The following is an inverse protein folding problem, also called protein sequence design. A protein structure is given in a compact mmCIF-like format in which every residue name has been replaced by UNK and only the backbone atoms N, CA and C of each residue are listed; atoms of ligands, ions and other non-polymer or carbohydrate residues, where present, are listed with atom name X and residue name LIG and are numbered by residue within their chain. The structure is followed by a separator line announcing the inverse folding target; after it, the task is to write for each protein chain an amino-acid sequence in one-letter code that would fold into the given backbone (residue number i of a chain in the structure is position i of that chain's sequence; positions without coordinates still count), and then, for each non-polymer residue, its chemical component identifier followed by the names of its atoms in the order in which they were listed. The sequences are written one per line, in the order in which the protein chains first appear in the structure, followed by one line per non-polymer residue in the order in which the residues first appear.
data_IF_719819227688
#
_entry.id   IF_719819227688
#
_cell.length_a   1.000
_cell.length_b   1.000
_cell.length_c   1.000
_cell.angle_alpha   90.00
_cell.angle_beta   90.00
_cell.angle_gamma   90.00
#
_symmetry.space_group_name_H-M   'P 1'
#
loop_
_entity.id
_entity.type
_entity.pdbx_description
1 polymer ?
2 non-polymer ?
3 non-polymer ?
4 non-polymer ?
5 non-polymer ?
6 non-polymer ?
7 water ?
#
# COMPACT_ATOMS: atom_id res chain seq x y z
N UNK A 2 18.06 11.19 2.05
CA UNK A 2 17.33 12.03 1.10
C UNK A 2 16.55 13.09 1.89
N UNK A 3 16.38 14.24 1.31
CA UNK A 3 15.51 15.26 1.86
C UNK A 3 14.08 14.75 1.88
N UNK A 4 13.43 14.90 3.03
CA UNK A 4 12.02 14.68 3.15
C UNK A 4 11.35 16.03 3.34
N UNK A 5 10.59 16.48 2.35
CA UNK A 5 10.05 17.81 2.35
C UNK A 5 8.78 17.83 3.20
N UNK A 6 8.62 18.88 4.01
CA UNK A 6 7.41 19.11 4.80
C UNK A 6 6.79 20.43 4.40
N UNK A 7 5.68 20.81 5.05
CA UNK A 7 4.93 22.02 4.65
C UNK A 7 5.84 23.24 4.63
N UNK A 8 6.73 23.33 5.64
CA UNK A 8 7.54 24.54 5.85
C UNK A 8 8.61 24.65 4.77
N UNK A 9 8.83 23.55 4.02
CA UNK A 9 9.81 23.55 2.92
C UNK A 9 9.22 23.98 1.57
N UNK A 10 7.90 24.06 1.45
CA UNK A 10 7.25 24.12 0.17
C UNK A 10 6.34 25.31 0.09
N UNK A 11 6.48 26.06 -0.99
CA UNK A 11 5.54 27.13 -1.31
C UNK A 11 4.48 26.67 -2.29
N UNK A 12 3.26 27.16 -2.11
CA UNK A 12 2.17 26.95 -3.09
C UNK A 12 2.20 27.92 -4.23
N UNK A 13 3.07 28.90 -4.16
CA UNK A 13 3.01 30.01 -5.10
C UNK A 13 3.08 29.55 -6.59
N UNK A 14 3.87 28.47 -6.88
CA UNK A 14 4.01 28.07 -8.27
C UNK A 14 2.71 27.57 -8.89
N UNK A 15 1.74 27.19 -8.08
CA UNK A 15 0.49 26.75 -8.63
C UNK A 15 -0.71 27.66 -8.26
N UNK A 16 -0.43 28.80 -7.59
CA UNK A 16 -1.51 29.59 -6.88
C UNK A 16 -2.63 29.98 -7.80
N UNK A 17 -2.29 30.48 -8.99
CA UNK A 17 -3.36 30.98 -9.90
C UNK A 17 -3.51 30.13 -11.14
N UNK A 18 -3.17 28.86 -11.06
CA UNK A 18 -3.31 27.97 -12.21
C UNK A 18 -4.63 27.23 -12.09
N UNK A 19 -5.30 27.03 -13.20
CA UNK A 19 -6.44 26.13 -13.21
C UNK A 19 -5.96 24.70 -13.31
N UNK A 20 -6.33 23.92 -12.32
CA UNK A 20 -5.96 22.51 -12.26
C UNK A 20 -7.16 21.65 -12.66
N UNK A 21 -7.05 20.97 -13.77
CA UNK A 21 -8.08 20.03 -14.18
C UNK A 21 -7.76 18.63 -13.67
N UNK A 22 -8.61 18.13 -12.79
CA UNK A 22 -8.52 16.74 -12.33
C UNK A 22 -9.37 15.90 -13.23
N UNK A 23 -8.74 15.06 -14.03
CA UNK A 23 -9.46 14.17 -14.90
C UNK A 23 -9.75 12.86 -14.19
N UNK A 24 -11.02 12.61 -13.93
CA UNK A 24 -11.44 11.49 -13.19
C UNK A 24 -11.78 11.90 -11.74
N UNK A 25 -12.71 11.17 -11.16
CA UNK A 25 -13.16 11.43 -9.82
C UNK A 25 -13.42 10.10 -9.14
N UNK A 26 -12.41 9.24 -9.12
CA UNK A 26 -12.51 7.98 -8.40
C UNK A 26 -11.75 8.05 -7.11
N UNK A 27 -10.94 7.02 -6.86
CA UNK A 27 -10.34 6.83 -5.58
C UNK A 27 -9.32 7.98 -5.28
N UNK A 28 -8.37 8.25 -6.19
CA UNK A 28 -7.48 9.37 -6.02
C UNK A 28 -8.16 10.65 -6.43
N UNK A 29 -8.93 10.62 -7.51
CA UNK A 29 -9.46 11.84 -8.09
C UNK A 29 -10.29 12.63 -7.10
N UNK A 30 -11.18 11.95 -6.41
CA UNK A 30 -12.03 12.67 -5.41
C UNK A 30 -11.17 13.24 -4.31
N UNK A 31 -10.19 12.46 -3.86
CA UNK A 31 -9.29 12.91 -2.80
C UNK A 31 -8.50 14.16 -3.20
N UNK A 32 -7.91 14.14 -4.38
CA UNK A 32 -7.12 15.28 -4.79
C UNK A 32 -8.00 16.52 -4.97
N UNK A 33 -9.09 16.37 -5.69
CA UNK A 33 -9.98 17.49 -5.96
C UNK A 33 -10.44 18.15 -4.65
N UNK A 34 -10.95 17.34 -3.72
CA UNK A 34 -11.39 17.88 -2.43
C UNK A 34 -10.27 18.53 -1.64
N UNK A 35 -9.12 17.86 -1.59
CA UNK A 35 -8.00 18.39 -0.84
C UNK A 35 -7.48 19.72 -1.45
N UNK A 36 -7.29 19.74 -2.75
CA UNK A 36 -6.78 20.92 -3.42
C UNK A 36 -7.74 22.12 -3.25
N UNK A 37 -9.03 21.86 -3.34
CA UNK A 37 -10.03 22.91 -3.17
C UNK A 37 -10.00 23.45 -1.74
N UNK A 38 -9.86 22.55 -0.76
CA UNK A 38 -9.80 22.96 0.66
C UNK A 38 -8.50 23.76 0.88
N UNK A 39 -7.47 23.47 0.12
CA UNK A 39 -6.21 24.19 0.27
C UNK A 39 -6.22 25.54 -0.47
N UNK A 40 -7.30 25.82 -1.18
CA UNK A 40 -7.49 27.17 -1.75
C UNK A 40 -7.15 27.23 -3.22
N UNK A 41 -6.90 26.09 -3.83
CA UNK A 41 -6.43 26.10 -5.24
C UNK A 41 -7.62 26.05 -6.15
N UNK A 42 -7.40 26.35 -7.42
CA UNK A 42 -8.47 26.39 -8.43
C UNK A 42 -8.63 25.06 -9.18
N UNK A 43 -9.71 24.35 -8.90
CA UNK A 43 -9.89 22.98 -9.37
C UNK A 43 -11.08 22.91 -10.28
N UNK A 44 -10.95 22.24 -11.41
CA UNK A 44 -12.12 21.77 -12.17
C UNK A 44 -12.02 20.27 -12.38
N UNK A 45 -13.16 19.60 -12.36
CA UNK A 45 -13.22 18.18 -12.55
C UNK A 45 -13.67 17.89 -13.97
N UNK A 46 -12.88 17.08 -14.67
CA UNK A 46 -13.17 16.70 -16.06
C UNK A 46 -13.50 15.25 -16.19
N UNK A 47 -14.66 14.96 -16.77
CA UNK A 47 -15.13 13.58 -16.90
C UNK A 47 -15.61 13.33 -18.31
N UNK A 48 -15.57 12.06 -18.73
CA UNK A 48 -16.08 11.66 -20.05
C UNK A 48 -17.56 11.50 -20.10
N UNK A 49 -18.17 11.14 -18.99
CA UNK A 49 -19.56 10.69 -18.99
C UNK A 49 -20.23 11.21 -17.70
N UNK A 50 -21.55 11.29 -17.73
CA UNK A 50 -22.37 11.52 -16.52
C UNK A 50 -22.71 10.23 -15.82
N UNK A 51 -21.77 9.62 -15.18
CA UNK A 51 -21.98 8.36 -14.54
C UNK A 51 -21.84 8.52 -13.03
N UNK A 52 -21.39 7.45 -12.39
CA UNK A 52 -21.33 7.39 -10.93
C UNK A 52 -20.43 8.46 -10.37
N UNK A 53 -19.29 8.70 -11.00
CA UNK A 53 -18.38 9.67 -10.45
C UNK A 53 -18.78 11.12 -10.75
N UNK A 54 -19.52 11.34 -11.82
CA UNK A 54 -20.13 12.62 -12.05
C UNK A 54 -21.13 12.96 -10.92
N UNK A 55 -21.95 12.01 -10.58
CA UNK A 55 -22.94 12.19 -9.52
C UNK A 55 -22.27 12.46 -8.15
N UNK A 56 -21.18 11.77 -7.90
CA UNK A 56 -20.41 11.97 -6.69
C UNK A 56 -19.83 13.34 -6.64
N UNK A 57 -19.26 13.79 -7.76
CA UNK A 57 -18.64 15.10 -7.81
C UNK A 57 -19.66 16.20 -7.60
N UNK A 58 -20.81 16.04 -8.20
CA UNK A 58 -21.92 17.05 -8.01
C UNK A 58 -22.34 17.11 -6.52
N UNK A 59 -22.49 15.96 -5.93
CA UNK A 59 -22.78 15.85 -4.47
C UNK A 59 -21.69 16.46 -3.56
N UNK A 60 -20.48 16.68 -4.11
CA UNK A 60 -19.42 17.32 -3.36
C UNK A 60 -19.29 18.80 -3.72
N UNK A 61 -20.23 19.33 -4.48
CA UNK A 61 -20.24 20.75 -4.81
C UNK A 61 -19.38 21.14 -6.02
N UNK A 62 -18.90 20.17 -6.79
CA UNK A 62 -18.24 20.50 -8.07
C UNK A 62 -19.30 20.57 -9.18
N UNK A 63 -18.99 21.32 -10.22
CA UNK A 63 -19.73 21.23 -11.52
C UNK A 63 -18.80 20.69 -12.59
N UNK A 64 -18.78 19.36 -12.78
CA UNK A 64 -17.82 18.75 -13.68
C UNK A 64 -18.01 19.26 -15.07
N UNK A 65 -16.92 19.42 -15.77
CA UNK A 65 -16.95 19.63 -17.18
C UNK A 65 -16.64 18.35 -17.92
N UNK A 66 -17.05 18.33 -19.17
CA UNK A 66 -16.63 17.29 -20.05
C UNK A 66 -15.06 17.39 -20.28
N UNK A 67 -14.41 16.24 -20.40
CA UNK A 67 -12.92 16.20 -20.45
C UNK A 67 -12.34 17.24 -21.37
N UNK A 68 -12.85 17.31 -22.60
CA UNK A 68 -12.28 18.23 -23.60
C UNK A 68 -12.42 19.69 -23.20
N UNK A 69 -13.53 20.03 -22.55
CA UNK A 69 -13.74 21.41 -22.08
C UNK A 69 -12.85 21.76 -20.91
N UNK A 70 -12.66 20.80 -19.98
CA UNK A 70 -11.79 21.04 -18.81
C UNK A 70 -10.37 21.24 -19.26
N UNK A 71 -9.89 20.41 -20.19
CA UNK A 71 -8.49 20.56 -20.58
C UNK A 71 -8.22 21.81 -21.39
N UNK A 72 -9.23 22.32 -22.11
CA UNK A 72 -9.09 23.60 -22.88
C UNK A 72 -8.75 24.79 -22.02
N UNK A 73 -9.22 24.79 -20.77
CA UNK A 73 -8.96 25.90 -19.90
C UNK A 73 -7.90 25.61 -18.82
N UNK A 74 -7.32 24.42 -18.86
CA UNK A 74 -6.40 23.99 -17.79
C UNK A 74 -4.96 24.51 -18.03
N UNK A 75 -4.30 24.90 -16.94
CA UNK A 75 -2.85 25.05 -16.91
C UNK A 75 -2.14 23.76 -16.49
N UNK A 76 -2.85 22.94 -15.70
CA UNK A 76 -2.31 21.69 -15.13
C UNK A 76 -3.34 20.64 -15.30
N UNK A 77 -2.99 19.55 -15.96
CA UNK A 77 -3.91 18.48 -16.26
C UNK A 77 -3.46 17.21 -15.53
N UNK A 78 -4.30 16.69 -14.63
CA UNK A 78 -3.96 15.49 -13.85
C UNK A 78 -4.73 14.27 -14.29
N UNK A 79 -4.01 13.21 -14.63
CA UNK A 79 -4.66 11.95 -15.09
C UNK A 79 -5.01 11.04 -13.91
N UNK A 80 -6.24 11.18 -13.38
CA UNK A 80 -6.70 10.31 -12.28
C UNK A 80 -7.87 9.43 -12.73
N UNK A 81 -7.71 8.84 -13.91
CA UNK A 81 -8.52 7.75 -14.37
C UNK A 81 -7.64 6.51 -14.36
N UNK A 82 -8.22 5.34 -14.53
CA UNK A 82 -7.45 4.11 -14.47
C UNK A 82 -6.33 4.08 -15.47
N UNK A 83 -5.20 3.52 -15.06
CA UNK A 83 -4.01 3.46 -15.90
C UNK A 83 -4.32 2.95 -17.32
N UNK A 84 -5.16 1.92 -17.41
CA UNK A 84 -5.44 1.29 -18.73
C UNK A 84 -6.30 2.18 -19.64
N UNK A 85 -6.97 3.14 -19.04
CA UNK A 85 -7.85 4.07 -19.73
C UNK A 85 -7.07 5.36 -20.23
N UNK A 86 -5.87 5.64 -19.65
CA UNK A 86 -5.24 6.90 -19.89
C UNK A 86 -4.82 7.15 -21.36
N UNK A 87 -4.38 6.13 -22.04
CA UNK A 87 -3.95 6.29 -23.43
C UNK A 87 -5.11 6.76 -24.28
N UNK A 88 -6.25 6.08 -24.13
CA UNK A 88 -7.45 6.44 -24.86
C UNK A 88 -8.00 7.82 -24.52
N UNK A 89 -7.99 8.16 -23.23
CA UNK A 89 -8.38 9.51 -22.84
C UNK A 89 -7.43 10.57 -23.41
N UNK A 90 -6.14 10.30 -23.36
CA UNK A 90 -5.15 11.15 -23.89
C UNK A 90 -5.38 11.40 -25.41
N UNK A 91 -5.52 10.31 -26.14
CA UNK A 91 -5.63 10.39 -27.60
C UNK A 91 -6.92 11.06 -28.07
N UNK A 92 -7.98 10.84 -27.34
CA UNK A 92 -9.30 11.26 -27.78
C UNK A 92 -9.81 12.53 -27.19
N UNK A 93 -9.33 12.89 -26.01
CA UNK A 93 -9.92 14.00 -25.30
C UNK A 93 -8.91 15.01 -24.76
N UNK A 94 -7.62 14.72 -24.82
CA UNK A 94 -6.65 15.63 -24.24
C UNK A 94 -5.67 16.21 -25.26
N UNK A 95 -4.97 15.33 -25.96
CA UNK A 95 -3.85 15.73 -26.79
C UNK A 95 -4.21 16.91 -27.73
N UNK A 96 -5.35 16.84 -28.40
CA UNK A 96 -5.70 17.87 -29.44
C UNK A 96 -6.51 19.00 -28.86
N UNK A 97 -6.76 18.95 -27.55
CA UNK A 97 -7.64 19.94 -26.90
C UNK A 97 -6.96 20.78 -25.81
N UNK A 98 -5.81 20.33 -25.32
CA UNK A 98 -5.14 21.02 -24.24
C UNK A 98 -4.53 22.32 -24.71
N UNK A 99 -4.40 23.29 -23.81
CA UNK A 99 -3.53 24.45 -24.04
C UNK A 99 -2.20 23.97 -24.36
N UNK A 100 -1.56 24.63 -25.29
CA UNK A 100 -0.22 24.36 -25.57
C UNK A 100 0.64 24.73 -24.38
N UNK A 101 1.51 23.83 -23.96
CA UNK A 101 2.36 24.09 -22.81
C UNK A 101 1.76 23.74 -21.43
N UNK A 102 0.54 23.24 -21.39
CA UNK A 102 -0.07 22.91 -20.11
C UNK A 102 0.70 21.72 -19.46
N UNK A 103 0.74 21.68 -18.14
CA UNK A 103 1.46 20.63 -17.42
C UNK A 103 0.65 19.33 -17.54
N UNK A 104 1.34 18.19 -17.70
CA UNK A 104 0.72 16.90 -17.66
C UNK A 104 1.20 16.15 -16.44
N UNK A 105 0.27 15.73 -15.62
CA UNK A 105 0.59 15.27 -14.26
C UNK A 105 -0.05 13.91 -13.99
N UNK A 106 0.72 13.02 -13.36
CA UNK A 106 0.27 11.66 -13.09
C UNK A 106 0.39 11.37 -11.62
N UNK A 107 -0.31 10.34 -11.19
CA UNK A 107 -0.19 9.88 -9.81
C UNK A 107 0.54 8.52 -9.76
N UNK A 108 0.86 7.98 -10.91
CA UNK A 108 1.61 6.70 -11.02
C UNK A 108 2.36 6.80 -12.34
N UNK A 109 3.57 6.29 -12.38
CA UNK A 109 4.42 6.45 -13.57
C UNK A 109 4.16 5.52 -14.72
N UNK A 110 3.22 4.59 -14.55
CA UNK A 110 3.05 3.46 -15.49
C UNK A 110 3.01 3.87 -16.97
N UNK A 111 2.13 4.78 -17.31
CA UNK A 111 1.93 5.10 -18.74
C UNK A 111 3.15 5.78 -19.35
N UNK A 112 3.77 6.68 -18.61
CA UNK A 112 4.95 7.39 -19.13
C UNK A 112 6.17 6.48 -19.13
N UNK A 113 6.36 5.74 -18.05
CA UNK A 113 7.57 4.91 -17.91
C UNK A 113 7.54 3.77 -18.96
N UNK A 114 6.40 3.14 -19.17
CA UNK A 114 6.33 2.08 -20.14
C UNK A 114 6.09 2.58 -21.58
N UNK A 115 6.18 3.90 -21.77
CA UNK A 115 6.05 4.51 -23.12
C UNK A 115 4.72 4.25 -23.75
N UNK A 116 3.67 4.28 -22.98
CA UNK A 116 2.35 4.11 -23.53
C UNK A 116 1.85 5.46 -24.04
N UNK A 117 2.16 6.51 -23.31
CA UNK A 117 1.86 7.87 -23.71
C UNK A 117 3.20 8.58 -23.90
N UNK A 118 3.34 9.19 -25.07
CA UNK A 118 4.49 10.04 -25.38
C UNK A 118 4.05 11.47 -25.38
N UNK A 119 4.41 12.23 -24.35
CA UNK A 119 3.85 13.55 -24.23
C UNK A 119 4.50 14.53 -25.23
N UNK A 120 3.89 15.66 -25.44
CA UNK A 120 4.53 16.65 -26.28
C UNK A 120 5.78 17.26 -25.59
N UNK A 121 6.67 17.81 -26.39
CA UNK A 121 7.99 18.21 -25.94
C UNK A 121 7.94 19.55 -25.19
N UNK A 122 6.83 20.25 -25.29
CA UNK A 122 6.75 21.60 -24.74
C UNK A 122 5.83 21.66 -23.50
N UNK A 123 5.59 20.50 -22.87
CA UNK A 123 4.87 20.46 -21.59
C UNK A 123 5.78 19.92 -20.49
N UNK A 124 5.70 20.51 -19.31
CA UNK A 124 6.19 19.85 -18.11
C UNK A 124 5.42 18.54 -17.93
N UNK A 125 6.12 17.46 -17.54
CA UNK A 125 5.48 16.20 -17.21
C UNK A 125 6.02 15.72 -15.89
N UNK A 126 5.15 15.59 -14.89
CA UNK A 126 5.61 15.26 -13.56
C UNK A 126 4.55 14.53 -12.80
N UNK A 127 4.87 14.13 -11.57
CA UNK A 127 4.07 13.19 -10.85
C UNK A 127 4.09 13.48 -9.40
N UNK A 128 2.93 13.29 -8.75
CA UNK A 128 2.82 13.13 -7.31
C UNK A 128 2.13 11.82 -7.03
N UNK A 129 2.85 10.90 -6.37
CA UNK A 129 2.36 9.53 -6.12
C UNK A 129 2.17 9.36 -4.61
N UNK A 130 0.95 9.58 -4.12
CA UNK A 130 0.72 9.31 -2.72
C UNK A 130 0.87 7.88 -2.37
N UNK A 131 1.55 7.60 -1.27
CA UNK A 131 1.80 6.22 -0.85
C UNK A 131 0.67 5.80 0.12
N UNK A 132 -0.54 5.73 -0.43
CA UNK A 132 -1.79 5.54 0.34
C UNK A 132 -2.90 5.23 -0.65
N UNK A 133 -3.85 4.41 -0.24
CA UNK A 133 -5.13 4.35 -0.92
C UNK A 133 -5.80 5.67 -0.97
N UNK A 134 -6.51 5.93 -2.07
CA UNK A 134 -7.17 7.25 -2.25
C UNK A 134 -8.03 7.77 -1.12
N UNK A 135 -8.89 6.94 -0.54
CA UNK A 135 -9.77 7.44 0.48
C UNK A 135 -9.02 7.95 1.72
N UNK A 136 -7.85 7.39 1.98
CA UNK A 136 -7.07 7.78 3.14
C UNK A 136 -6.26 9.07 2.83
N UNK A 137 -6.01 9.34 1.55
CA UNK A 137 -5.47 10.67 1.16
C UNK A 137 -6.44 11.75 1.62
N UNK A 138 -7.71 11.51 1.41
CA UNK A 138 -8.73 12.48 1.85
C UNK A 138 -8.90 12.44 3.37
N UNK A 139 -8.98 11.24 3.94
CA UNK A 139 -9.36 11.13 5.35
C UNK A 139 -8.29 11.70 6.23
N UNK A 140 -7.01 11.50 5.86
CA UNK A 140 -5.91 12.08 6.58
C UNK A 140 -5.98 13.57 6.52
N UNK A 141 -6.14 14.10 5.32
CA UNK A 141 -6.19 15.57 5.10
C UNK A 141 -7.26 16.22 6.00
N UNK A 142 -8.44 15.64 6.02
CA UNK A 142 -9.55 16.28 6.71
C UNK A 142 -9.44 16.15 8.26
N UNK A 143 -8.63 15.22 8.74
CA UNK A 143 -8.24 15.18 10.16
C UNK A 143 -7.05 16.07 10.51
N UNK A 144 -6.53 16.83 9.55
CA UNK A 144 -5.41 17.72 9.83
C UNK A 144 -4.04 17.06 9.61
N UNK A 145 -4.05 15.85 9.07
CA UNK A 145 -2.80 15.12 8.78
C UNK A 145 -2.62 14.90 7.28
N UNK A 146 -1.80 13.92 6.93
CA UNK A 146 -1.55 13.60 5.52
C UNK A 146 -0.89 12.26 5.38
N UNK A 147 -0.62 11.87 4.13
CA UNK A 147 0.14 10.67 3.83
C UNK A 147 1.38 10.99 3.01
N UNK A 148 2.41 10.12 3.09
CA UNK A 148 3.63 10.39 2.36
C UNK A 148 3.41 10.32 0.87
N UNK A 149 4.32 10.96 0.10
CA UNK A 149 4.24 10.92 -1.36
C UNK A 149 5.60 11.00 -1.96
N UNK A 150 5.73 10.41 -3.15
CA UNK A 150 6.87 10.61 -4.02
C UNK A 150 6.53 11.68 -5.04
N UNK A 151 7.52 12.51 -5.41
CA UNK A 151 7.39 13.33 -6.56
C UNK A 151 8.48 13.01 -7.56
N UNK A 152 8.21 13.27 -8.84
CA UNK A 152 9.16 13.00 -9.89
C UNK A 152 8.89 13.87 -11.06
N UNK A 153 9.92 14.12 -11.85
CA UNK A 153 9.79 14.92 -13.03
C UNK A 153 10.32 14.15 -14.25
N UNK A 154 9.46 13.88 -15.21
CA UNK A 154 9.86 13.16 -16.43
C UNK A 154 10.46 14.13 -17.42
N UNK A 155 9.81 15.28 -17.57
CA UNK A 155 10.22 16.26 -18.54
C UNK A 155 10.04 17.64 -17.99
N UNK A 156 11.14 18.40 -17.93
CA UNK A 156 11.11 19.76 -17.39
C UNK A 156 11.31 20.72 -18.57
N UNK A 157 10.34 21.59 -18.76
CA UNK A 157 10.38 22.57 -19.80
C UNK A 157 10.34 24.01 -19.19
N UNK A 158 9.61 24.16 -18.07
CA UNK A 158 9.57 25.47 -17.34
C UNK A 158 10.81 25.71 -16.56
N UNK A 159 11.46 24.66 -16.16
CA UNK A 159 12.47 24.74 -15.19
C UNK A 159 11.97 24.74 -13.75
N UNK A 160 10.67 24.63 -13.56
CA UNK A 160 10.18 24.60 -12.21
C UNK A 160 9.16 23.44 -11.99
N UNK A 161 9.32 22.39 -12.77
CA UNK A 161 8.45 21.26 -12.66
C UNK A 161 8.46 20.64 -11.27
N UNK A 162 9.64 20.50 -10.67
CA UNK A 162 9.73 19.91 -9.35
C UNK A 162 9.02 20.77 -8.29
N UNK A 163 9.16 22.07 -8.41
CA UNK A 163 8.53 22.96 -7.48
C UNK A 163 7.01 22.89 -7.60
N UNK A 164 6.51 22.78 -8.84
CA UNK A 164 5.08 22.56 -9.04
C UNK A 164 4.60 21.20 -8.47
N UNK A 165 5.39 20.14 -8.66
CA UNK A 165 5.04 18.83 -8.07
C UNK A 165 4.99 18.93 -6.55
N UNK A 166 5.97 19.56 -5.96
CA UNK A 166 5.99 19.72 -4.54
C UNK A 166 4.78 20.54 -4.04
N UNK A 167 4.42 21.57 -4.77
CA UNK A 167 3.26 22.39 -4.44
C UNK A 167 1.98 21.61 -4.45
N UNK A 168 1.77 20.80 -5.49
CA UNK A 168 0.62 19.93 -5.53
C UNK A 168 0.63 18.91 -4.36
N UNK A 169 1.81 18.33 -4.05
CA UNK A 169 1.89 17.41 -2.95
C UNK A 169 1.50 18.10 -1.68
N UNK A 170 1.94 19.33 -1.50
CA UNK A 170 1.54 20.09 -0.28
C UNK A 170 0.03 20.31 -0.29
N UNK A 171 -0.49 20.71 -1.44
CA UNK A 171 -1.90 20.99 -1.60
C UNK A 171 -2.81 19.83 -1.28
N UNK A 172 -2.34 18.59 -1.50
CA UNK A 172 -3.14 17.42 -1.14
C UNK A 172 -2.81 16.86 0.19
N UNK A 173 -1.98 17.55 0.97
CA UNK A 173 -1.75 17.19 2.37
C UNK A 173 -0.51 16.34 2.63
N UNK A 174 0.18 15.92 1.55
CA UNK A 174 1.25 14.96 1.69
C UNK A 174 2.50 15.52 2.40
N UNK A 175 2.69 16.82 2.33
CA UNK A 175 3.84 17.47 3.00
C UNK A 175 3.62 17.62 4.49
N UNK A 176 2.42 17.33 4.96
CA UNK A 176 2.20 17.18 6.39
C UNK A 176 2.89 15.93 6.95
N UNK A 177 3.07 14.92 6.08
CA UNK A 177 3.70 13.70 6.45
C UNK A 177 5.16 13.65 5.95
N UNK A 178 5.34 13.80 4.66
CA UNK A 178 6.67 13.84 4.08
C UNK A 178 6.66 13.48 2.60
N UNK A 179 7.38 14.27 1.81
CA UNK A 179 7.49 14.08 0.38
C UNK A 179 8.95 13.83 -0.01
N UNK A 180 9.19 12.79 -0.81
CA UNK A 180 10.50 12.51 -1.26
C UNK A 180 10.58 12.59 -2.78
N UNK A 181 11.69 13.09 -3.27
CA UNK A 181 11.94 13.13 -4.70
C UNK A 181 12.35 11.77 -5.18
N UNK A 182 11.83 11.38 -6.35
CA UNK A 182 12.11 10.07 -6.93
C UNK A 182 12.15 10.23 -8.42
N UNK A 183 11.95 9.13 -9.14
CA UNK A 183 11.88 9.15 -10.61
C UNK A 183 10.68 8.41 -11.08
N UNK A 184 10.28 8.60 -12.32
CA UNK A 184 9.18 7.84 -12.88
C UNK A 184 9.49 6.31 -12.85
N UNK A 185 10.74 5.95 -13.11
CA UNK A 185 11.10 4.54 -13.15
C UNK A 185 11.01 3.95 -11.75
N UNK A 186 11.63 4.60 -10.79
CA UNK A 186 11.64 4.11 -9.44
C UNK A 186 10.20 4.00 -8.89
N UNK A 187 9.42 5.09 -8.99
CA UNK A 187 8.01 5.04 -8.54
C UNK A 187 7.27 3.87 -9.14
N UNK A 188 7.33 3.73 -10.46
CA UNK A 188 6.56 2.69 -11.16
C UNK A 188 6.95 1.31 -10.67
N UNK A 189 8.25 1.03 -10.60
CA UNK A 189 8.69 -0.28 -10.28
C UNK A 189 8.40 -0.65 -8.79
N UNK A 190 8.66 0.29 -7.88
CA UNK A 190 8.46 0.04 -6.47
C UNK A 190 7.00 -0.03 -6.15
N UNK A 191 6.20 0.78 -6.85
CA UNK A 191 4.76 0.81 -6.62
C UNK A 191 4.07 -0.51 -7.04
N UNK A 192 4.35 -0.95 -8.23
CA UNK A 192 3.81 -2.21 -8.70
C UNK A 192 4.29 -3.35 -7.80
N UNK A 193 5.57 -3.32 -7.41
CA UNK A 193 6.11 -4.36 -6.54
C UNK A 193 5.35 -4.39 -5.23
N UNK A 194 5.28 -3.25 -4.56
CA UNK A 194 4.64 -3.15 -3.22
C UNK A 194 3.19 -3.65 -3.22
N UNK A 195 2.39 -3.20 -4.17
CA UNK A 195 1.02 -3.64 -4.21
C UNK A 195 0.86 -5.12 -4.51
N UNK A 196 1.74 -5.66 -5.33
CA UNK A 196 1.65 -7.07 -5.71
C UNK A 196 2.06 -8.00 -4.56
N UNK A 197 3.18 -7.72 -3.90
CA UNK A 197 3.73 -8.65 -3.00
C UNK A 197 3.22 -8.51 -1.58
N UNK A 198 2.84 -7.30 -1.18
CA UNK A 198 2.50 -7.08 0.23
C UNK A 198 1.25 -6.27 0.47
N UNK A 199 1.14 -5.10 -0.16
CA UNK A 199 0.02 -4.19 0.18
C UNK A 199 -1.35 -4.70 -0.24
N UNK A 200 -1.43 -5.36 -1.39
CA UNK A 200 -2.67 -5.96 -1.82
C UNK A 200 -2.58 -7.48 -1.85
N UNK A 201 -1.73 -8.01 -2.71
CA UNK A 201 -1.64 -9.44 -2.90
C UNK A 201 -1.23 -10.20 -1.64
N UNK A 202 -0.11 -9.84 -1.07
CA UNK A 202 0.43 -10.57 0.07
C UNK A 202 -0.48 -10.53 1.32
N UNK A 203 -0.89 -9.35 1.72
CA UNK A 203 -1.64 -9.22 2.96
C UNK A 203 -2.98 -9.89 2.83
N UNK A 204 -3.61 -9.77 1.67
CA UNK A 204 -4.89 -10.41 1.43
C UNK A 204 -4.79 -11.93 1.54
N UNK A 205 -3.78 -12.52 0.93
CA UNK A 205 -3.63 -13.95 1.01
C UNK A 205 -3.20 -14.42 2.37
N UNK A 206 -2.37 -13.64 3.06
CA UNK A 206 -2.01 -13.98 4.44
C UNK A 206 -3.26 -14.00 5.36
N UNK A 207 -4.12 -13.01 5.19
CA UNK A 207 -5.34 -12.93 6.01
C UNK A 207 -6.25 -14.13 5.71
N UNK A 208 -6.43 -14.45 4.43
CA UNK A 208 -7.25 -15.61 4.06
C UNK A 208 -6.65 -16.91 4.60
N UNK A 209 -5.33 -17.08 4.46
CA UNK A 209 -4.67 -18.29 4.95
C UNK A 209 -4.87 -18.46 6.47
N UNK A 210 -4.71 -17.38 7.20
CA UNK A 210 -4.86 -17.41 8.66
C UNK A 210 -6.31 -17.76 9.05
N UNK A 211 -7.26 -17.10 8.41
CA UNK A 211 -8.68 -17.36 8.61
C UNK A 211 -9.02 -18.84 8.35
N UNK A 212 -8.63 -19.34 7.19
CA UNK A 212 -8.93 -20.73 6.79
C UNK A 212 -8.31 -21.73 7.74
N UNK A 213 -7.10 -21.45 8.16
CA UNK A 213 -6.36 -22.33 9.05
C UNK A 213 -7.03 -22.40 10.44
N UNK A 214 -7.47 -21.25 10.96
CA UNK A 214 -8.18 -21.23 12.23
C UNK A 214 -9.47 -21.96 12.14
N UNK A 215 -10.16 -21.82 11.03
CA UNK A 215 -11.42 -22.52 10.84
C UNK A 215 -11.21 -24.05 10.72
N UNK A 216 -10.19 -24.46 10.01
CA UNK A 216 -9.86 -25.87 9.93
C UNK A 216 -9.46 -26.47 11.28
N UNK A 217 -8.96 -25.66 12.17
CA UNK A 217 -8.54 -26.15 13.48
C UNK A 217 -9.70 -26.19 14.45
N UNK A 218 -10.83 -25.65 14.03
CA UNK A 218 -12.06 -25.83 14.75
C UNK A 218 -12.60 -24.55 15.40
N UNK A 219 -12.03 -23.40 15.06
CA UNK A 219 -12.56 -22.15 15.59
C UNK A 219 -13.81 -21.76 14.84
N UNK A 220 -14.75 -21.13 15.51
CA UNK A 220 -15.91 -20.62 14.81
C UNK A 220 -15.44 -19.49 13.88
N UNK A 221 -16.05 -19.38 12.70
CA UNK A 221 -15.67 -18.37 11.72
C UNK A 221 -15.54 -16.95 12.31
N UNK A 222 -16.51 -16.54 13.13
CA UNK A 222 -16.50 -15.19 13.69
C UNK A 222 -15.27 -14.95 14.56
N UNK A 223 -14.85 -15.99 15.30
CA UNK A 223 -13.63 -15.93 16.11
C UNK A 223 -12.34 -15.98 15.24
N UNK A 224 -12.33 -16.83 14.21
CA UNK A 224 -11.20 -16.90 13.29
C UNK A 224 -10.98 -15.52 12.62
N UNK A 225 -12.07 -14.87 12.25
CA UNK A 225 -11.98 -13.57 11.57
C UNK A 225 -11.46 -12.51 12.53
N UNK A 226 -12.09 -12.44 13.68
CA UNK A 226 -11.75 -11.46 14.65
C UNK A 226 -10.30 -11.62 15.13
N UNK A 227 -9.89 -12.84 15.40
CA UNK A 227 -8.51 -13.05 15.89
C UNK A 227 -7.52 -12.62 14.83
N UNK A 228 -7.84 -12.90 13.57
CA UNK A 228 -6.90 -12.64 12.50
C UNK A 228 -6.74 -11.13 12.34
N UNK A 229 -7.86 -10.44 12.17
CA UNK A 229 -7.79 -9.05 11.77
C UNK A 229 -7.42 -8.12 12.91
N UNK A 230 -7.85 -8.47 14.08
CA UNK A 230 -7.50 -7.71 15.25
C UNK A 230 -6.01 -7.82 15.60
N UNK A 231 -5.47 -9.00 15.55
CA UNK A 231 -4.03 -9.17 15.77
C UNK A 231 -3.18 -8.50 14.66
N UNK A 232 -3.63 -8.61 13.42
CA UNK A 232 -2.98 -7.94 12.34
C UNK A 232 -2.89 -6.44 12.60
N UNK A 233 -4.01 -5.83 12.95
CA UNK A 233 -4.02 -4.40 13.22
C UNK A 233 -3.11 -4.01 14.38
N UNK A 234 -3.17 -4.74 15.47
CA UNK A 234 -2.30 -4.47 16.62
C UNK A 234 -0.82 -4.50 16.21
N UNK A 235 -0.42 -5.54 15.48
CA UNK A 235 0.97 -5.72 15.14
C UNK A 235 1.44 -4.66 14.13
N UNK A 236 0.63 -4.41 13.10
CA UNK A 236 1.01 -3.43 12.07
C UNK A 236 1.03 -2.00 12.63
N UNK A 237 0.07 -1.68 13.54
CA UNK A 237 0.09 -0.36 14.25
C UNK A 237 1.38 -0.17 15.07
N UNK A 238 1.84 -1.21 15.72
CA UNK A 238 3.07 -1.13 16.52
C UNK A 238 4.26 -0.85 15.62
N UNK A 239 4.30 -1.52 14.47
CA UNK A 239 5.41 -1.34 13.54
C UNK A 239 5.38 0.08 12.95
N UNK A 240 4.21 0.52 12.58
CA UNK A 240 4.01 1.84 12.03
C UNK A 240 4.56 2.95 12.97
N UNK A 241 4.34 2.76 14.27
CA UNK A 241 4.73 3.76 15.31
C UNK A 241 6.16 3.59 15.74
N UNK A 242 6.65 2.34 15.83
CA UNK A 242 7.88 2.09 16.52
C UNK A 242 8.83 1.08 15.84
N UNK A 243 8.50 0.67 14.62
CA UNK A 243 9.39 -0.24 13.87
C UNK A 243 9.27 -1.70 14.31
N UNK A 244 10.06 -2.57 13.71
CA UNK A 244 10.07 -3.99 14.10
C UNK A 244 10.58 -4.15 15.54
N UNK A 245 11.57 -3.36 15.93
CA UNK A 245 12.16 -3.56 17.25
C UNK A 245 11.18 -3.11 18.30
N UNK A 246 10.45 -2.05 18.01
CA UNK A 246 9.43 -1.54 18.89
C UNK A 246 8.27 -2.46 19.02
N UNK A 247 7.90 -3.11 17.95
CA UNK A 247 6.84 -4.08 17.97
C UNK A 247 7.27 -5.26 18.84
N UNK A 248 8.47 -5.78 18.59
CA UNK A 248 8.95 -6.95 19.31
C UNK A 248 9.08 -6.66 20.84
N UNK A 249 9.50 -5.45 21.18
CA UNK A 249 9.63 -5.07 22.56
C UNK A 249 8.24 -4.91 23.24
N UNK A 250 7.18 -4.80 22.44
CA UNK A 250 5.85 -4.69 22.99
C UNK A 250 5.18 -6.03 23.24
N UNK A 251 5.74 -7.11 22.75
CA UNK A 251 5.15 -8.39 22.98
C UNK A 251 6.01 -9.19 23.94
N UNK A 252 5.45 -10.27 24.48
CA UNK A 252 6.17 -11.13 25.46
C UNK A 252 7.43 -11.72 24.83
N UNK A 253 8.40 -12.07 25.66
CA UNK A 253 9.58 -12.77 25.17
C UNK A 253 9.24 -14.06 24.46
N UNK A 254 8.21 -14.74 24.94
CA UNK A 254 7.78 -15.97 24.26
C UNK A 254 7.27 -15.71 22.83
N UNK A 255 6.52 -14.66 22.70
CA UNK A 255 6.01 -14.21 21.39
C UNK A 255 7.11 -13.69 20.46
N UNK A 256 8.13 -13.03 21.05
CA UNK A 256 9.33 -12.67 20.29
C UNK A 256 9.94 -13.89 19.67
N UNK A 257 10.18 -14.92 20.48
CA UNK A 257 10.86 -16.09 20.01
C UNK A 257 9.99 -16.81 18.98
N UNK A 258 8.70 -16.90 19.27
CA UNK A 258 7.72 -17.53 18.34
C UNK A 258 7.66 -16.80 17.02
N UNK A 259 7.59 -15.47 17.09
CA UNK A 259 7.55 -14.63 15.90
C UNK A 259 8.76 -14.81 15.07
N UNK A 260 9.91 -14.72 15.71
CA UNK A 260 11.15 -14.75 14.98
C UNK A 260 11.30 -16.08 14.23
N UNK A 261 11.05 -17.20 14.91
CA UNK A 261 11.33 -18.51 14.33
C UNK A 261 10.23 -18.94 13.32
N UNK A 262 8.99 -18.79 13.72
CA UNK A 262 7.85 -19.10 12.85
C UNK A 262 7.87 -18.24 11.59
N UNK A 263 8.24 -16.98 11.72
CA UNK A 263 8.26 -16.08 10.59
C UNK A 263 9.16 -16.59 9.48
N UNK A 264 10.35 -17.00 9.86
CA UNK A 264 11.33 -17.48 8.88
C UNK A 264 10.94 -18.86 8.33
N UNK A 265 10.11 -19.58 9.06
CA UNK A 265 9.53 -20.88 8.61
C UNK A 265 8.42 -20.62 7.58
N UNK A 266 7.45 -19.80 7.97
CA UNK A 266 6.33 -19.44 7.10
C UNK A 266 6.75 -18.57 5.91
N UNK A 267 7.77 -17.75 6.09
CA UNK A 267 8.22 -16.86 5.03
C UNK A 267 9.72 -16.98 4.76
N UNK A 268 10.07 -17.92 3.88
CA UNK A 268 11.41 -18.40 3.84
C UNK A 268 12.06 -17.90 2.63
N UNK A 269 13.29 -18.30 2.44
CA UNK A 269 14.09 -17.81 1.36
C UNK A 269 13.39 -17.98 0.02
N UNK A 270 12.59 -19.03 -0.12
CA UNK A 270 12.00 -19.26 -1.39
C UNK A 270 11.07 -18.07 -1.67
N UNK A 271 10.54 -17.46 -0.64
CA UNK A 271 9.66 -16.30 -0.85
C UNK A 271 10.43 -15.08 -1.30
N UNK A 272 11.65 -14.92 -0.79
CA UNK A 272 12.52 -13.88 -1.28
C UNK A 272 12.85 -14.03 -2.78
N UNK A 273 13.04 -15.26 -3.21
CA UNK A 273 13.31 -15.53 -4.63
C UNK A 273 12.10 -15.17 -5.45
N UNK A 274 10.93 -15.56 -4.98
CA UNK A 274 9.73 -15.24 -5.69
C UNK A 274 9.47 -13.73 -5.78
N UNK A 275 9.86 -12.99 -4.76
CA UNK A 275 9.75 -11.53 -4.83
C UNK A 275 10.65 -10.95 -5.94
N UNK A 276 11.86 -11.49 -6.08
CA UNK A 276 12.73 -11.05 -7.14
C UNK A 276 12.18 -11.35 -8.50
N UNK A 277 11.58 -12.52 -8.63
CA UNK A 277 10.86 -12.88 -9.88
C UNK A 277 9.76 -11.84 -10.21
N UNK A 278 8.94 -11.52 -9.23
CA UNK A 278 7.91 -10.52 -9.39
C UNK A 278 8.51 -9.16 -9.82
N UNK A 279 9.60 -8.76 -9.20
CA UNK A 279 10.26 -7.50 -9.56
C UNK A 279 10.81 -7.52 -11.00
N UNK A 280 11.39 -8.64 -11.41
CA UNK A 280 11.92 -8.70 -12.76
C UNK A 280 10.83 -8.73 -13.78
N UNK A 281 9.72 -9.38 -13.48
CA UNK A 281 8.57 -9.35 -14.38
C UNK A 281 8.07 -7.92 -14.57
N UNK A 282 8.09 -7.14 -13.50
CA UNK A 282 7.78 -5.71 -13.56
C UNK A 282 8.81 -4.92 -14.40
N UNK A 283 10.11 -5.10 -14.07
CA UNK A 283 11.19 -4.33 -14.70
C UNK A 283 11.26 -4.57 -16.20
N UNK A 284 11.00 -5.82 -16.63
CA UNK A 284 11.19 -6.22 -17.98
C UNK A 284 10.03 -5.80 -18.86
N UNK A 285 8.94 -5.35 -18.26
CA UNK A 285 7.75 -5.00 -18.98
C UNK A 285 6.75 -6.14 -19.18
N UNK A 286 7.07 -7.33 -18.70
CA UNK A 286 6.16 -8.49 -18.84
C UNK A 286 4.84 -8.30 -18.08
N UNK A 287 4.90 -7.77 -16.86
CA UNK A 287 3.67 -7.50 -16.15
C UNK A 287 2.79 -6.56 -16.93
N UNK A 288 3.37 -5.46 -17.37
CA UNK A 288 2.62 -4.44 -18.11
C UNK A 288 1.91 -5.04 -19.36
N UNK A 289 2.62 -5.89 -20.06
CA UNK A 289 2.07 -6.47 -21.31
C UNK A 289 0.95 -7.43 -20.97
N UNK A 290 1.12 -8.14 -19.87
CA UNK A 290 0.09 -9.07 -19.41
C UNK A 290 -1.14 -8.36 -18.87
N UNK A 291 -0.93 -7.27 -18.15
CA UNK A 291 -2.06 -6.45 -17.69
C UNK A 291 -2.79 -5.80 -18.87
N UNK A 292 -2.06 -5.29 -19.85
CA UNK A 292 -2.74 -4.68 -21.03
C UNK A 292 -3.60 -5.72 -21.76
N UNK A 293 -3.09 -6.94 -21.88
CA UNK A 293 -3.80 -8.03 -22.54
C UNK A 293 -5.07 -8.42 -21.77
N UNK A 294 -4.96 -8.47 -20.46
CA UNK A 294 -6.08 -8.73 -19.62
C UNK A 294 -7.14 -7.66 -19.75
N UNK A 295 -6.70 -6.41 -19.67
CA UNK A 295 -7.61 -5.30 -19.81
C UNK A 295 -8.36 -5.36 -21.16
N UNK A 296 -7.64 -5.61 -22.22
CA UNK A 296 -8.25 -5.65 -23.55
C UNK A 296 -9.26 -6.85 -23.70
N UNK A 297 -9.19 -7.81 -22.78
CA UNK A 297 -10.18 -8.91 -22.73
C UNK A 297 -11.41 -8.53 -21.91
N UNK A 298 -11.40 -7.33 -21.30
CA UNK A 298 -12.50 -6.90 -20.44
C UNK A 298 -12.23 -7.08 -18.92
N UNK A 299 -10.98 -7.33 -18.53
CA UNK A 299 -10.61 -7.57 -17.09
C UNK A 299 -11.40 -8.67 -16.47
N UNK A 300 -11.61 -9.77 -17.19
CA UNK A 300 -12.47 -10.81 -16.63
C UNK A 300 -11.92 -11.38 -15.27
N UNK A 301 -10.60 -11.52 -15.16
CA UNK A 301 -9.97 -11.97 -13.92
C UNK A 301 -10.32 -11.04 -12.74
N UNK A 302 -10.32 -9.73 -12.98
CA UNK A 302 -10.61 -8.76 -11.93
C UNK A 302 -12.09 -8.86 -11.51
N UNK A 303 -12.98 -8.89 -12.50
CA UNK A 303 -14.43 -8.96 -12.18
C UNK A 303 -14.79 -10.25 -11.47
N UNK A 304 -14.17 -11.35 -11.88
CA UNK A 304 -14.44 -12.63 -11.27
C UNK A 304 -13.99 -12.61 -9.83
N UNK A 305 -12.77 -12.16 -9.58
CA UNK A 305 -12.22 -12.21 -8.25
C UNK A 305 -13.03 -11.36 -7.29
N UNK A 306 -13.45 -10.19 -7.76
CA UNK A 306 -14.21 -9.28 -6.94
C UNK A 306 -15.52 -9.93 -6.53
N UNK A 307 -16.17 -10.60 -7.47
CA UNK A 307 -17.49 -11.12 -7.21
C UNK A 307 -17.43 -12.37 -6.32
N UNK A 308 -16.43 -13.22 -6.54
CA UNK A 308 -16.16 -14.32 -5.62
C UNK A 308 -15.78 -13.82 -4.22
N UNK A 309 -14.96 -12.78 -4.14
CA UNK A 309 -14.53 -12.28 -2.83
C UNK A 309 -15.75 -11.74 -2.08
N UNK A 310 -16.56 -10.93 -2.76
CA UNK A 310 -17.71 -10.25 -2.13
C UNK A 310 -18.67 -11.26 -1.53
N UNK A 311 -18.85 -12.39 -2.21
CA UNK A 311 -19.78 -13.43 -1.77
C UNK A 311 -19.16 -14.47 -0.81
N UNK A 312 -17.85 -14.40 -0.59
CA UNK A 312 -17.15 -15.48 0.09
C UNK A 312 -17.57 -15.59 1.57
N UNK A 313 -17.27 -16.72 2.18
CA UNK A 313 -17.48 -16.91 3.61
C UNK A 313 -16.70 -15.89 4.45
N UNK A 314 -15.44 -15.68 4.12
CA UNK A 314 -14.64 -14.78 4.92
C UNK A 314 -15.24 -13.34 4.93
N UNK A 315 -15.74 -12.87 3.80
CA UNK A 315 -16.29 -11.52 3.73
C UNK A 315 -17.69 -11.38 4.39
N UNK A 316 -18.52 -12.40 4.22
CA UNK A 316 -19.81 -12.50 4.94
C UNK A 316 -19.66 -12.49 6.43
N UNK A 317 -18.73 -13.27 6.93
CA UNK A 317 -18.45 -13.33 8.33
C UNK A 317 -17.90 -12.00 8.83
N UNK A 318 -16.96 -11.43 8.09
CA UNK A 318 -16.40 -10.13 8.47
C UNK A 318 -17.49 -9.00 8.52
N UNK A 319 -18.33 -8.95 7.51
CA UNK A 319 -19.45 -7.97 7.49
C UNK A 319 -20.35 -8.13 8.73
N UNK A 320 -20.72 -9.35 9.04
CA UNK A 320 -21.56 -9.62 10.23
C UNK A 320 -20.86 -9.21 11.53
N UNK A 321 -19.59 -9.55 11.65
CA UNK A 321 -18.80 -9.17 12.78
C UNK A 321 -18.70 -7.63 12.95
N UNK A 322 -18.33 -6.94 11.89
CA UNK A 322 -18.15 -5.50 11.98
C UNK A 322 -19.51 -4.87 12.40
N UNK A 323 -20.59 -5.41 11.89
CA UNK A 323 -21.93 -4.84 12.16
C UNK A 323 -22.30 -5.05 13.63
N UNK A 324 -22.00 -6.23 14.15
CA UNK A 324 -22.28 -6.51 15.55
C UNK A 324 -21.41 -5.67 16.49
N UNK A 325 -20.18 -5.45 16.14
CA UNK A 325 -19.35 -4.55 16.89
C UNK A 325 -19.86 -3.08 16.83
N UNK A 326 -20.21 -2.64 15.64
CA UNK A 326 -20.83 -1.30 15.49
C UNK A 326 -22.00 -1.16 16.47
N UNK A 327 -22.91 -2.13 16.43
CA UNK A 327 -24.14 -2.10 17.24
C UNK A 327 -23.91 -2.55 18.68
N UNK A 328 -22.65 -2.58 19.12
CA UNK A 328 -22.34 -2.74 20.55
C UNK A 328 -22.00 -4.18 20.99
N UNK A 329 -22.72 -5.17 20.44
CA UNK A 329 -22.51 -6.60 20.84
C UNK A 329 -21.02 -6.95 21.02
N UNK A 339 -5.85 -16.15 21.22
CA UNK A 339 -5.14 -17.27 20.62
C UNK A 339 -3.67 -16.88 20.43
N UNK A 340 -2.79 -17.65 21.06
CA UNK A 340 -1.42 -17.28 21.15
C UNK A 340 -0.66 -17.88 19.96
N UNK A 341 -1.20 -18.94 19.39
CA UNK A 341 -0.73 -19.44 18.12
C UNK A 341 -0.93 -18.40 16.99
N UNK A 342 -2.04 -17.71 17.03
CA UNK A 342 -2.36 -16.78 15.98
C UNK A 342 -1.51 -15.56 16.14
N UNK A 343 -1.28 -15.15 17.39
CA UNK A 343 -0.35 -14.12 17.66
C UNK A 343 0.99 -14.42 16.97
N UNK A 344 1.60 -15.58 17.24
CA UNK A 344 2.97 -15.77 16.76
C UNK A 344 3.04 -15.98 15.24
N UNK A 345 2.02 -16.61 14.68
CA UNK A 345 1.95 -16.80 13.24
C UNK A 345 1.89 -15.45 12.53
N UNK A 346 1.08 -14.55 13.06
CA UNK A 346 0.95 -13.21 12.45
C UNK A 346 2.14 -12.33 12.73
N UNK A 347 2.64 -12.31 13.97
CA UNK A 347 3.85 -11.57 14.27
C UNK A 347 4.96 -11.99 13.38
N UNK A 348 5.15 -13.30 13.25
CA UNK A 348 6.17 -13.82 12.36
C UNK A 348 5.89 -13.50 10.91
N UNK A 349 4.70 -13.84 10.47
CA UNK A 349 4.39 -13.77 9.03
C UNK A 349 4.49 -12.32 8.55
N UNK A 350 3.91 -11.41 9.31
CA UNK A 350 3.91 -9.98 8.92
C UNK A 350 5.29 -9.34 9.02
N UNK A 351 6.03 -9.66 10.08
CA UNK A 351 7.39 -9.17 10.19
C UNK A 351 8.28 -9.62 9.01
N UNK A 352 8.24 -10.91 8.67
CA UNK A 352 9.15 -11.41 7.65
C UNK A 352 8.67 -10.98 6.25
N UNK A 353 7.37 -10.86 6.06
CA UNK A 353 6.85 -10.35 4.77
C UNK A 353 7.28 -8.88 4.54
N UNK A 354 7.16 -8.07 5.59
CA UNK A 354 7.68 -6.70 5.54
C UNK A 354 9.16 -6.68 5.29
N UNK A 355 9.91 -7.41 6.07
CA UNK A 355 11.32 -7.40 5.98
C UNK A 355 11.78 -7.86 4.55
N UNK A 356 11.21 -8.96 4.04
CA UNK A 356 11.61 -9.48 2.77
C UNK A 356 11.29 -8.46 1.62
N UNK A 357 10.14 -7.84 1.71
CA UNK A 357 9.66 -6.87 0.70
C UNK A 357 10.57 -5.66 0.71
N UNK A 358 10.83 -5.13 1.90
CA UNK A 358 11.72 -3.98 2.04
C UNK A 358 13.12 -4.27 1.55
N UNK A 359 13.69 -5.37 2.00
CA UNK A 359 15.04 -5.72 1.63
C UNK A 359 15.20 -6.04 0.16
N UNK A 360 14.18 -6.56 -0.45
CA UNK A 360 14.22 -6.80 -1.94
C UNK A 360 14.41 -5.48 -2.67
N UNK A 361 13.68 -4.47 -2.27
CA UNK A 361 13.83 -3.19 -2.91
C UNK A 361 15.16 -2.54 -2.63
N UNK A 362 15.61 -2.60 -1.39
CA UNK A 362 16.87 -1.97 -1.05
C UNK A 362 18.02 -2.68 -1.73
N UNK A 363 17.99 -4.00 -1.74
CA UNK A 363 19.08 -4.80 -2.44
C UNK A 363 19.12 -4.47 -3.95
N UNK A 364 17.96 -4.19 -4.52
CA UNK A 364 17.88 -3.88 -5.92
C UNK A 364 18.22 -2.41 -6.28
N UNK A 365 18.50 -1.59 -5.30
CA UNK A 365 19.12 -0.30 -5.55
C UNK A 365 18.16 0.88 -5.37
N UNK A 366 16.91 0.62 -4.94
CA UNK A 366 15.93 1.72 -4.81
C UNK A 366 16.21 2.49 -3.50
N UNK A 367 15.74 3.73 -3.41
CA UNK A 367 15.97 4.53 -2.19
C UNK A 367 15.33 3.83 -0.98
N UNK A 368 16.08 3.66 0.10
CA UNK A 368 15.48 2.96 1.21
C UNK A 368 14.28 3.67 1.78
N UNK A 369 14.27 5.01 1.70
CA UNK A 369 13.10 5.76 2.17
C UNK A 369 11.84 5.45 1.36
N UNK A 370 11.99 5.33 0.05
CA UNK A 370 10.90 4.91 -0.78
C UNK A 370 10.45 3.51 -0.42
N UNK A 371 11.40 2.61 -0.19
CA UNK A 371 11.05 1.26 0.21
C UNK A 371 10.25 1.27 1.52
N UNK A 372 10.64 2.11 2.45
CA UNK A 372 9.94 2.19 3.74
C UNK A 372 8.48 2.70 3.55
N UNK A 373 8.31 3.74 2.78
CA UNK A 373 6.93 4.27 2.55
C UNK A 373 6.05 3.25 1.90
N UNK A 374 6.62 2.49 0.97
CA UNK A 374 5.87 1.54 0.17
C UNK A 374 5.53 0.24 0.97
N UNK A 375 6.52 -0.34 1.66
CA UNK A 375 6.38 -1.69 2.20
C UNK A 375 6.12 -1.73 3.69
N UNK A 376 6.33 -0.61 4.39
CA UNK A 376 6.08 -0.56 5.80
C UNK A 376 4.97 0.42 6.11
N UNK A 377 5.21 1.71 5.82
CA UNK A 377 4.29 2.73 6.24
C UNK A 377 2.87 2.51 5.64
N UNK A 378 2.81 2.16 4.36
CA UNK A 378 1.55 2.11 3.70
C UNK A 378 0.70 0.90 4.14
N UNK A 379 1.35 -0.11 4.69
CA UNK A 379 0.66 -1.29 5.12
C UNK A 379 -0.31 -0.96 6.25
N UNK A 380 0.07 -0.03 7.11
CA UNK A 380 -0.79 0.37 8.20
C UNK A 380 -2.10 1.01 7.65
N UNK A 381 -1.96 1.80 6.58
CA UNK A 381 -3.10 2.46 5.97
C UNK A 381 -4.02 1.47 5.32
N UNK A 382 -3.42 0.46 4.67
CA UNK A 382 -4.18 -0.64 4.07
C UNK A 382 -4.91 -1.47 5.14
N UNK A 383 -4.22 -1.77 6.22
CA UNK A 383 -4.79 -2.65 7.22
C UNK A 383 -5.90 -1.91 7.99
N UNK A 384 -5.78 -0.60 8.10
CA UNK A 384 -6.86 0.22 8.63
C UNK A 384 -8.13 0.14 7.79
N UNK A 385 -7.99 0.21 6.45
CA UNK A 385 -9.11 0.00 5.54
C UNK A 385 -9.70 -1.39 5.66
N UNK A 386 -8.85 -2.41 5.79
CA UNK A 386 -9.36 -3.76 5.91
C UNK A 386 -10.14 -3.93 7.21
N UNK A 387 -9.60 -3.41 8.29
CA UNK A 387 -10.23 -3.48 9.59
C UNK A 387 -11.61 -2.79 9.60
N UNK A 388 -11.71 -1.69 8.89
CA UNK A 388 -12.92 -0.85 8.87
C UNK A 388 -13.96 -1.34 7.86
N UNK A 389 -13.49 -1.87 6.72
CA UNK A 389 -14.36 -2.15 5.57
C UNK A 389 -14.18 -3.51 4.94
N UNK A 390 -13.38 -4.35 5.55
CA UNK A 390 -13.13 -5.68 5.05
C UNK A 390 -12.26 -5.71 3.82
N UNK A 391 -11.95 -6.91 3.34
CA UNK A 391 -11.11 -7.05 2.15
C UNK A 391 -11.78 -6.42 0.99
N UNK A 392 -13.10 -6.52 0.91
CA UNK A 392 -13.81 -6.01 -0.29
C UNK A 392 -13.73 -4.47 -0.34
N UNK A 393 -13.84 -3.83 0.82
CA UNK A 393 -13.66 -2.38 0.89
C UNK A 393 -12.24 -1.95 0.51
N UNK A 394 -11.23 -2.69 0.94
CA UNK A 394 -9.87 -2.37 0.59
C UNK A 394 -9.67 -2.48 -0.94
N UNK A 395 -10.16 -3.57 -1.50
CA UNK A 395 -9.96 -3.85 -2.89
C UNK A 395 -10.67 -2.84 -3.77
N UNK A 396 -11.81 -2.37 -3.33
CA UNK A 396 -12.47 -1.29 -4.03
C UNK A 396 -11.66 0.02 -4.03
N UNK A 397 -10.95 0.30 -2.97
CA UNK A 397 -10.24 1.54 -2.85
C UNK A 397 -8.94 1.58 -3.76
N UNK A 398 -8.33 0.42 -4.02
CA UNK A 398 -7.06 0.40 -4.74
C UNK A 398 -7.29 0.42 -6.27
N UNK A 399 -6.25 0.74 -7.03
CA UNK A 399 -6.39 0.91 -8.45
C UNK A 399 -6.72 -0.44 -9.11
N UNK A 400 -7.26 -0.40 -10.33
CA UNK A 400 -7.42 -1.62 -11.08
C UNK A 400 -6.08 -2.34 -11.32
N UNK A 401 -5.02 -1.56 -11.56
CA UNK A 401 -3.71 -2.12 -11.73
C UNK A 401 -3.30 -2.93 -10.51
N UNK A 402 -3.59 -2.40 -9.33
CA UNK A 402 -3.23 -3.06 -8.07
C UNK A 402 -4.14 -4.27 -7.82
N UNK A 403 -5.43 -4.15 -8.19
CA UNK A 403 -6.35 -5.33 -8.09
C UNK A 403 -5.78 -6.50 -8.87
N UNK A 404 -5.42 -6.24 -10.12
CA UNK A 404 -4.95 -7.28 -11.01
C UNK A 404 -3.60 -7.84 -10.55
N UNK A 405 -2.71 -6.95 -10.12
CA UNK A 405 -1.46 -7.36 -9.56
C UNK A 405 -1.64 -8.22 -8.31
N UNK A 406 -2.50 -7.78 -7.42
CA UNK A 406 -2.73 -8.48 -6.18
C UNK A 406 -3.36 -9.86 -6.39
N UNK A 407 -4.34 -9.90 -7.26
CA UNK A 407 -5.02 -11.16 -7.58
C UNK A 407 -4.07 -12.19 -8.20
N UNK A 408 -3.18 -11.75 -9.05
CA UNK A 408 -2.28 -12.66 -9.71
C UNK A 408 -1.03 -12.99 -8.92
N UNK A 409 -0.50 -12.04 -8.16
CA UNK A 409 0.76 -12.25 -7.48
C UNK A 409 0.60 -12.72 -6.05
N UNK A 410 -0.50 -12.35 -5.43
CA UNK A 410 -0.68 -12.65 -4.01
C UNK A 410 -0.54 -14.14 -3.69
N UNK A 411 -1.12 -14.99 -4.54
CA UNK A 411 -1.14 -16.44 -4.34
C UNK A 411 0.17 -17.08 -4.74
N UNK A 412 0.97 -16.37 -5.53
CA UNK A 412 2.35 -16.74 -5.81
C UNK A 412 3.27 -16.53 -4.59
N UNK A 413 3.14 -15.37 -3.95
CA UNK A 413 3.93 -15.07 -2.78
C UNK A 413 3.49 -15.90 -1.58
N UNK A 414 2.21 -15.91 -1.34
CA UNK A 414 1.64 -16.70 -0.25
C UNK A 414 0.91 -17.90 -0.83
N UNK A 415 1.64 -18.96 -1.12
CA UNK A 415 1.08 -20.10 -1.85
C UNK A 415 0.52 -21.13 -0.88
N UNK A 416 0.02 -22.26 -1.41
CA UNK A 416 -0.85 -23.15 -0.60
C UNK A 416 -0.10 -23.68 0.57
N UNK A 417 1.20 -23.86 0.39
CA UNK A 417 1.97 -24.39 1.40
C UNK A 417 1.97 -23.49 2.70
N UNK A 418 1.52 -22.21 2.60
CA UNK A 418 1.72 -21.32 3.71
C UNK A 418 0.67 -21.64 4.73
N UNK A 419 -0.52 -21.98 4.28
CA UNK A 419 -1.52 -22.40 5.26
C UNK A 419 -1.17 -23.78 5.82
N UNK A 420 -0.43 -24.59 5.03
CA UNK A 420 0.04 -25.90 5.47
C UNK A 420 1.04 -25.71 6.64
N UNK A 421 1.98 -24.82 6.44
CA UNK A 421 2.94 -24.46 7.52
C UNK A 421 2.24 -23.82 8.72
N UNK A 422 1.20 -23.01 8.47
CA UNK A 422 0.47 -22.42 9.55
C UNK A 422 -0.13 -23.45 10.36
N UNK A 423 -0.70 -24.46 9.68
CA UNK A 423 -1.38 -25.54 10.36
C UNK A 423 -0.39 -26.25 11.26
N UNK A 424 0.77 -26.55 10.73
CA UNK A 424 1.79 -27.25 11.54
C UNK A 424 2.14 -26.47 12.77
N UNK A 425 2.30 -25.15 12.61
CA UNK A 425 2.72 -24.31 13.73
C UNK A 425 1.64 -24.27 14.75
N UNK A 426 0.40 -24.14 14.28
CA UNK A 426 -0.74 -24.03 15.18
C UNK A 426 -0.90 -25.31 16.02
N UNK A 427 -0.58 -26.44 15.41
CA UNK A 427 -0.70 -27.74 16.05
C UNK A 427 0.31 -27.88 17.16
N UNK A 428 1.53 -27.47 16.89
CA UNK A 428 2.57 -27.44 17.92
C UNK A 428 2.25 -26.51 19.09
N UNK A 429 1.69 -25.37 18.80
CA UNK A 429 1.24 -24.56 19.87
C UNK A 429 0.16 -25.31 20.70
N UNK A 430 -0.96 -25.68 20.07
CA UNK A 430 -2.15 -26.17 20.82
C UNK A 430 -1.75 -27.33 21.79
N UNK A 431 -0.77 -28.12 21.38
CA UNK A 431 -0.37 -29.34 22.14
C UNK A 431 0.49 -29.02 23.38
N UNK A 432 0.92 -27.77 23.51
CA UNK A 432 1.87 -27.40 24.55
C UNK A 432 3.31 -27.63 24.11
N UNK A 433 3.49 -28.05 22.87
CA UNK A 433 4.83 -28.27 22.36
C UNK A 433 5.56 -26.95 22.13
N UNK A 434 4.84 -25.91 21.74
CA UNK A 434 5.50 -24.61 21.57
C UNK A 434 5.95 -24.08 22.92
N UNK A 435 5.15 -24.29 23.94
CA UNK A 435 5.50 -23.86 25.27
C UNK A 435 6.80 -24.56 25.80
N UNK A 436 6.91 -25.91 25.63
CA UNK A 436 8.18 -26.60 25.99
C UNK A 436 9.36 -25.96 25.23
N UNK A 437 9.15 -25.66 23.95
CA UNK A 437 10.21 -25.19 23.07
C UNK A 437 10.69 -23.77 23.49
N UNK A 438 9.76 -22.96 23.99
CA UNK A 438 10.09 -21.63 24.50
C UNK A 438 10.83 -21.75 25.83
N UNK A 439 10.37 -22.65 26.66
CA UNK A 439 10.96 -22.85 27.96
C UNK A 439 12.44 -23.28 27.79
N UNK A 440 12.70 -24.08 26.77
CA UNK A 440 14.06 -24.51 26.47
C UNK A 440 14.96 -23.36 26.03
N UNK A 441 14.56 -22.63 24.98
CA UNK A 441 15.50 -21.62 24.35
C UNK A 441 15.79 -20.62 25.42
N UNK A 442 14.86 -20.55 26.31
CA UNK A 442 14.94 -19.72 27.44
C UNK A 442 16.11 -20.18 28.40
N UNK A 443 16.29 -21.49 28.54
CA UNK A 443 17.36 -22.06 29.38
C UNK A 443 18.73 -21.93 28.75
N UNK A 444 18.77 -21.69 27.45
CA UNK A 444 20.01 -21.28 26.78
C UNK A 444 20.28 -19.77 26.86
N UNK A 445 19.39 -19.03 27.49
CA UNK A 445 19.61 -17.57 27.66
C UNK A 445 19.00 -16.77 26.51
N UNK A 446 18.05 -17.39 25.81
CA UNK A 446 17.33 -16.77 24.65
C UNK A 446 18.28 -16.24 23.56
N UNK A 447 19.27 -17.05 23.12
CA UNK A 447 20.25 -16.54 22.19
C UNK A 447 19.63 -16.13 20.85
N UNK A 448 18.57 -16.82 20.42
CA UNK A 448 17.91 -16.50 19.12
C UNK A 448 17.23 -15.12 19.16
N UNK A 449 16.70 -14.77 20.32
CA UNK A 449 16.04 -13.51 20.51
C UNK A 449 17.05 -12.37 20.56
N UNK A 450 18.09 -12.51 21.38
CA UNK A 450 19.09 -11.47 21.46
C UNK A 450 19.84 -11.31 20.20
N UNK A 451 20.10 -12.39 19.49
CA UNK A 451 20.83 -12.27 18.24
C UNK A 451 19.99 -11.51 17.18
N UNK A 452 18.71 -11.79 17.12
CA UNK A 452 17.83 -11.07 16.21
C UNK A 452 17.70 -9.58 16.58
N UNK A 453 17.51 -9.27 17.87
CA UNK A 453 17.46 -7.86 18.30
C UNK A 453 18.71 -7.13 17.91
N UNK A 454 19.83 -7.82 18.00
CA UNK A 454 21.10 -7.20 17.69
C UNK A 454 21.19 -6.90 16.17
N UNK A 455 20.76 -7.85 15.35
CA UNK A 455 20.78 -7.68 13.88
C UNK A 455 19.77 -6.62 13.45
N UNK A 456 18.62 -6.60 14.08
CA UNK A 456 17.58 -5.54 13.79
C UNK A 456 18.07 -4.16 14.14
N UNK A 457 18.70 -4.03 15.30
CA UNK A 457 19.19 -2.71 15.72
C UNK A 457 20.04 -2.01 14.66
N UNK A 458 20.97 -2.73 14.10
CA UNK A 458 21.81 -2.14 13.09
C UNK A 458 21.20 -2.09 11.67
N UNK A 459 20.01 -2.63 11.49
CA UNK A 459 19.56 -2.93 10.13
C UNK A 459 19.12 -1.60 9.39
N UNK A 460 19.16 -1.63 8.08
CA UNK A 460 18.70 -0.50 7.32
C UNK A 460 17.19 -0.18 7.63
N UNK A 461 16.36 -1.21 7.67
CA UNK A 461 14.95 -0.98 7.85
C UNK A 461 14.67 -0.23 9.16
N UNK A 462 15.40 -0.58 10.23
CA UNK A 462 15.18 0.06 11.52
C UNK A 462 15.83 1.45 11.61
N UNK A 463 17.00 1.63 11.01
CA UNK A 463 17.66 2.93 11.12
C UNK A 463 17.01 3.96 10.23
N UNK A 464 16.67 3.56 9.02
CA UNK A 464 15.86 4.42 8.16
C UNK A 464 14.47 4.66 8.75
N UNK A 465 13.79 3.60 9.22
CA UNK A 465 12.44 3.76 9.75
C UNK A 465 12.42 4.77 10.90
N UNK A 466 13.34 4.63 11.82
CA UNK A 466 13.33 5.50 13.02
C UNK A 466 13.51 6.96 12.60
N UNK A 467 14.34 7.21 11.59
CA UNK A 467 14.57 8.58 11.14
C UNK A 467 13.36 9.13 10.48
N UNK A 468 12.70 8.29 9.66
CA UNK A 468 11.52 8.73 8.93
C UNK A 468 10.34 8.93 9.82
N UNK A 469 10.15 8.00 10.77
CA UNK A 469 9.03 8.11 11.68
C UNK A 469 9.16 9.42 12.53
N UNK A 470 10.34 9.69 13.03
CA UNK A 470 10.58 10.96 13.74
C UNK A 470 10.17 12.16 12.86
N UNK A 471 10.62 12.19 11.59
CA UNK A 471 10.32 13.35 10.69
C UNK A 471 8.83 13.43 10.33
N UNK A 472 8.18 12.26 10.24
CA UNK A 472 6.80 12.16 9.79
C UNK A 472 5.86 12.61 10.89
N UNK A 473 6.15 12.16 12.10
CA UNK A 473 5.24 12.37 13.20
C UNK A 473 5.59 13.68 13.94
N UNK A 474 6.66 14.33 13.52
CA UNK A 474 6.84 15.78 13.74
C UNK A 474 5.57 16.54 13.31
N UNK A 475 4.82 17.02 14.29
CA UNK A 475 3.75 17.98 14.05
C UNK A 475 2.57 17.40 13.25
N UNK A 476 2.35 16.08 13.33
CA UNK A 476 1.21 15.39 12.70
C UNK A 476 0.13 15.07 13.73
#
# INVERSE_FOLDING_TARGET
MAKIYKDEDISLEPIKNKTIAILGYGSQGRAWALNLRDSGLNVVVGLERQGDSWRRAIDDGFKPMYTKDAVAIADIIVFLVPDMVQKSLWLNSVKDFMKKGADLVFAHGFNIHFKIIEPPKDSDVYMIAPKSPGPIVRRSYEMGGGVPALVAVYQNVSGEALQKALAIAKGIGCARAGVIESTFKEETETDLFGEQVILVGGIMELIKASFETLVEEGYQPEVAYFETVNELKLIVDLIYEKGLTGMLRAVSDTAKYGGITVGKFIIDKSVRDKMKIVLERIRSGEFAREWIKEYERGMPTVFKELSELEGSTIETVGRKLREMMFRGMKQISSHETDLFGEQVILVGGIMELIKASFETLVEEGYQPEVAYFETVNELKLIVDLIYEKGLTGMLRAVSDTAKYGGITVGKFIIDKSVRDKMKIVLERIRSGEFAREWIKEYERGMPTVFKELSELEGSTIETVGRKLREMMFRGMKQISSHLEHHHHHH
#
